data_IF_018750116648
#
_entry.id   IF_018750116648
#
_cell.length_a   1.000
_cell.length_b   1.000
_cell.length_c   1.000
_cell.angle_alpha   90.00
_cell.angle_beta   90.00
_cell.angle_gamma   90.00
#
_symmetry.space_group_name_H-M   'P 1'
#
loop_
_entity.id
_entity.type
_entity.pdbx_description
1 polymer ?
#
# COMPACT_ATOMS: atom_id res chain seq x y z
N UNK A 1 5.32 17.44 8.99
CA UNK A 1 3.89 16.71 8.97
C UNK A 1 3.37 16.50 7.34
N UNK A 2 3.28 18.03 6.80
CA UNK A 2 2.76 17.59 5.12
C UNK A 2 4.06 17.21 4.37
N UNK A 3 5.52 16.79 4.80
CA UNK A 3 5.97 16.13 4.18
C UNK A 3 6.16 14.84 4.45
N UNK A 4 5.54 14.18 5.28
CA UNK A 4 5.21 12.76 5.30
C UNK A 4 3.75 12.51 4.65
N UNK A 5 2.50 12.58 4.56
CA UNK A 5 1.53 12.68 3.60
C UNK A 5 1.83 12.90 2.34
N UNK A 6 2.66 14.12 2.35
CA UNK A 6 3.06 13.83 0.59
C UNK A 6 3.86 12.74 0.26
N UNK A 7 4.77 12.33 0.96
CA UNK A 7 5.27 11.07 0.85
C UNK A 7 5.22 9.62 0.91
N UNK A 8 3.77 9.29 1.12
CA UNK A 8 3.18 8.63 0.97
C UNK A 8 2.34 8.04 -0.47
N UNK A 9 2.30 9.40 -1.31
CA UNK A 9 1.66 8.86 -2.91
C UNK A 9 2.88 8.29 -3.78
N UNK A 10 4.17 8.67 -3.53
CA UNK A 10 5.50 8.04 -4.57
C UNK A 10 5.47 6.87 -3.29
N UNK A 11 5.59 6.92 -2.21
CA UNK A 11 5.96 5.31 -1.97
C UNK A 11 5.09 4.39 -1.83
N UNK A 12 3.80 4.79 -2.24
CA UNK A 12 2.38 3.48 -2.72
C UNK A 12 2.62 3.63 -4.25
N UNK A 13 2.96 4.80 -4.88
CA UNK A 13 3.13 3.74 -6.05
C UNK A 13 4.49 3.18 -6.22
N UNK A 14 5.86 3.14 -5.79
CA UNK A 14 6.95 2.57 -5.87
C UNK A 14 6.04 1.09 -5.25
N UNK A 15 5.42 1.12 -4.57
CA UNK A 15 4.60 -0.32 -3.44
C UNK A 15 4.26 -1.14 -4.24
N UNK A 16 3.10 -0.45 -5.08
CA UNK A 16 2.38 -1.03 -6.54
C UNK A 16 3.23 -1.40 -7.24
N UNK A 17 4.29 -0.99 -7.60
CA UNK A 17 5.11 -1.42 -8.70
C UNK A 17 6.30 -2.62 -8.08
N UNK A 18 6.17 -2.53 -7.20
CA UNK A 18 7.10 -3.35 -6.78
C UNK A 18 6.42 -5.19 -5.92
N UNK A 19 4.95 -4.87 -6.14
CA UNK A 19 4.03 -5.97 -5.72
C UNK A 19 4.08 -6.74 -7.05
N UNK A 20 3.63 -5.70 -8.08
CA UNK A 20 3.34 -6.39 -9.82
C UNK A 20 4.65 -7.04 -9.72
N UNK A 21 5.62 -6.84 -9.68
CA UNK A 21 6.54 -7.44 -10.12
C UNK A 21 7.46 -8.74 -9.17
N UNK A 22 6.77 -8.87 -8.00
CA UNK A 22 6.58 -9.83 -6.74
C UNK A 22 6.08 -11.31 -7.32
N UNK A 23 4.70 -10.89 -7.72
CA UNK A 23 4.06 -11.27 -8.53
C UNK A 23 4.50 -12.10 -9.56
N UNK A 24 4.43 -11.73 -10.41
CA UNK A 24 5.48 -11.97 -11.66
C UNK A 24 6.43 -12.78 -12.00
N UNK A 25 7.38 -12.26 -10.39
CA UNK A 25 9.15 -12.71 -11.12
C UNK A 25 8.83 -13.94 -9.83
N UNK A 26 8.11 -14.47 -8.51
CA UNK A 26 8.19 -15.25 -7.50
C UNK A 26 7.03 -16.20 -7.37
N UNK A 27 5.83 -15.41 -7.28
CA UNK A 27 4.46 -16.53 -6.80
C UNK A 27 3.79 -16.88 -8.09
N UNK A 28 4.10 -16.21 -9.19
CA UNK A 28 3.38 -16.43 -10.76
C UNK A 28 3.22 -17.89 -10.80
N UNK A 29 4.34 -18.77 -10.38
CA UNK A 29 4.43 -20.71 -9.88
C UNK A 29 3.64 -21.42 -9.14
N UNK A 30 3.55 -20.26 -8.56
CA UNK A 30 3.19 -21.07 -6.61
C UNK A 30 1.28 -20.94 -6.64
N UNK A 31 0.86 -20.42 -7.42
CA UNK A 31 -0.49 -19.89 -7.34
C UNK A 31 -1.59 -19.16 -6.99
N UNK A 32 -2.78 -19.69 -6.48
CA UNK A 32 -3.66 -17.74 -5.72
C UNK A 32 -3.24 -18.24 -4.77
N UNK A 33 -3.49 -19.40 -3.76
CA UNK A 33 -3.47 -19.50 -2.64
C UNK A 33 -2.38 -19.61 -1.86
N UNK A 34 -2.48 -18.41 -0.44
CA UNK A 34 -1.53 -18.21 0.44
C UNK A 34 -0.57 -19.48 0.73
N UNK A 35 -1.60 -20.76 1.15
CA UNK A 35 -1.47 -21.93 1.57
C UNK A 35 -0.35 -22.77 0.46
N UNK A 36 0.07 -22.26 -0.40
CA UNK A 36 0.90 -22.94 -1.48
C UNK A 36 2.60 -21.62 -1.80
N UNK A 37 2.31 -21.08 -0.80
CA UNK A 37 3.14 -19.67 -1.10
C UNK A 37 2.63 -18.59 -2.27
N UNK A 38 1.05 -19.11 -2.86
CA UNK A 38 0.69 -17.95 -3.58
C UNK A 38 0.71 -16.65 -3.51
N UNK A 39 0.15 -15.59 -4.47
CA UNK A 39 0.23 -14.90 -4.65
C UNK A 39 -0.79 -13.15 -4.27
N UNK A 40 -1.85 -14.71 -3.06
CA UNK A 40 -2.60 -13.45 -2.48
C UNK A 40 -2.46 -12.28 -1.37
N UNK A 41 -1.73 -12.76 -1.09
CA UNK A 41 -1.26 -11.49 0.25
C UNK A 41 -0.42 -10.22 -0.88
N UNK A 42 -0.08 -10.77 -1.67
CA UNK A 42 1.07 -9.84 -3.21
C UNK A 42 -0.29 -8.92 -3.57
N UNK A 43 -1.33 -9.11 -3.54
CA UNK A 43 -2.97 -8.95 -4.46
C UNK A 43 -3.32 -8.20 -3.33
N UNK A 44 -3.41 -8.60 -2.36
CA UNK A 44 -3.78 -7.80 -0.97
C UNK A 44 -3.03 -6.36 -1.13
N UNK A 45 -2.07 -6.38 -1.06
CA UNK A 45 -1.02 -5.39 -0.82
C UNK A 45 -1.15 -4.46 -1.71
N UNK A 46 -1.03 -5.08 -3.29
CA UNK A 46 -1.28 -4.32 -4.08
C UNK A 46 -2.47 -3.49 -4.18
N UNK A 47 -4.06 -4.11 -3.85
CA UNK A 47 -4.99 -3.60 -3.47
C UNK A 47 -4.54 -2.13 -2.61
N UNK A 48 -4.39 -2.52 -1.70
CA UNK A 48 -3.98 -1.31 -0.34
C UNK A 48 -3.09 -0.68 -1.01
N UNK A 49 -1.78 -0.68 -1.49
CA UNK A 49 -1.15 0.55 -1.96
C UNK A 49 -2.19 1.46 -3.17
N UNK A 50 -2.55 0.42 -4.09
CA UNK A 50 -3.82 1.25 -4.98
C UNK A 50 -4.99 2.45 -4.16
N UNK A 51 -5.40 1.72 -3.22
CA UNK A 51 -5.77 2.40 -2.05
C UNK A 51 -5.38 3.26 -1.64
N UNK A 52 -3.96 3.21 -1.23
CA UNK A 52 -3.32 4.30 -0.51
C UNK A 52 -2.90 5.76 -1.85
N UNK A 53 -2.94 5.11 -3.09
CA UNK A 53 -2.58 6.20 -4.33
C UNK A 53 -3.67 7.20 -4.25
N UNK A 54 -4.96 6.47 -4.75
CA UNK A 54 -6.23 7.31 -4.40
C UNK A 54 -6.61 7.99 -3.26
N UNK A 55 -6.58 7.52 -2.08
CA UNK A 55 -7.04 8.07 -1.27
C UNK A 55 -6.03 9.11 -0.36
N UNK A 56 -4.82 9.03 -0.48
CA UNK A 56 -3.77 9.73 -0.02
C UNK A 56 -3.41 8.88 1.39
N UNK A 57 -2.28 9.34 2.16
CA UNK A 57 -2.42 8.88 3.76
C UNK A 57 -4.04 9.24 4.52
N UNK A 58 -4.93 9.18 4.28
CA UNK A 58 -6.13 10.11 4.40
C UNK A 58 -6.04 9.65 5.83
N UNK A 59 -7.00 10.43 6.43
CA UNK A 59 -6.95 10.55 8.12
C UNK A 59 -6.02 9.63 9.15
N UNK A 60 -4.84 9.22 8.75
CA UNK A 60 -4.12 8.61 9.50
C UNK A 60 -2.52 9.11 9.68
N UNK A 61 -2.60 9.90 8.62
CA UNK A 61 -1.45 11.31 9.08
C UNK A 61 -1.87 11.89 10.14
N UNK A 62 -1.03 11.62 11.19
CA UNK A 62 -1.33 11.65 12.47
C UNK A 62 -1.56 13.40 13.03
N UNK A 63 -1.90 14.18 11.72
CA UNK A 63 -2.15 15.90 11.64
C UNK A 63 -3.58 16.14 11.41
N UNK A 64 -4.23 14.83 11.28
CA UNK A 64 -5.88 15.15 11.10
C UNK A 64 -6.55 14.85 12.61
N UNK A 65 -5.97 13.77 13.46
CA UNK A 65 -6.04 12.88 14.73
C UNK A 65 -5.60 14.63 15.66
N UNK A 66 -4.27 15.20 15.37
CA UNK A 66 -3.96 16.68 16.17
C UNK A 66 -4.93 17.17 16.11
N UNK A 67 -5.49 18.00 14.95
CA UNK A 67 -6.30 19.33 14.22
C UNK A 67 -7.54 18.52 15.04
N UNK A 68 -7.94 17.34 14.82
CA UNK A 68 -9.19 17.54 15.56
C UNK A 68 -9.36 17.35 17.57
N UNK A 69 -8.20 17.37 17.73
CA UNK A 69 -7.91 17.26 19.42
C UNK A 69 -7.39 19.00 19.77
N UNK A 70 -7.41 19.65 18.99
CA UNK A 70 -6.91 21.30 19.45
C UNK A 70 -7.68 22.51 18.38
N UNK A 71 -8.54 21.72 18.06
CA UNK A 71 -10.16 22.67 17.60
C UNK A 71 -11.45 22.47 18.57
#
# INVERSE_FOLDING_TARGET
ALFIGLLVRPAALILSITMVVAIFSVHFDNGLFMTNNGYEFALALLAISISLMFSGAGRLALDNVLKQRLG
#
